data_IF_069606192719
#
_entry.id   IF_069606192719
#
_cell.length_a   1.000
_cell.length_b   1.000
_cell.length_c   1.000
_cell.angle_alpha   90.00
_cell.angle_beta   90.00
_cell.angle_gamma   90.00
#
_symmetry.space_group_name_H-M   'P 1'
#
loop_
_entity.id
_entity.type
_entity.pdbx_description
1 polymer ?
#
# COMPACT_ATOMS: atom_id res chain seq x y z
N UNK A 1 -5.99 1.77 -4.34
CA UNK A 1 -5.24 1.69 -5.40
C UNK A 1 -4.43 -0.09 -5.19
N UNK A 2 -4.46 -0.97 -5.93
CA UNK A 2 -3.84 -1.98 -5.63
C UNK A 2 -3.05 -2.64 -6.50
N UNK A 3 -1.94 -3.17 -5.98
CA UNK A 3 -0.67 -3.77 -6.62
C UNK A 3 -1.31 -5.01 -7.93
N UNK A 4 -0.85 -4.86 -9.27
CA UNK A 4 -1.55 -6.30 -10.13
C UNK A 4 -0.27 -6.33 -11.09
N UNK A 5 0.82 -7.37 -10.09
CA UNK A 5 1.78 -7.44 -11.38
C UNK A 5 1.32 -8.84 -11.94
N UNK A 6 1.53 -8.99 -13.49
CA UNK A 6 1.28 -10.22 -14.52
C UNK A 6 1.64 -11.21 -13.35
N UNK A 7 0.97 -12.31 -13.98
CA UNK A 7 1.18 -13.48 -13.70
C UNK A 7 1.22 -14.25 -11.55
N UNK A 8 0.74 -12.77 -11.06
CA UNK A 8 0.50 -13.40 -9.80
C UNK A 8 -1.21 -14.06 -8.90
N UNK A 9 -1.04 -15.36 -8.77
CA UNK A 9 -1.38 -16.28 -8.23
C UNK A 9 -2.34 -16.20 -7.47
N UNK A 10 -2.43 -14.81 -6.51
CA UNK A 10 -3.26 -14.61 -5.32
C UNK A 10 -2.68 -13.47 -5.52
N UNK A 11 -3.81 -11.97 -6.09
CA UNK A 11 -3.79 -10.67 -6.26
C UNK A 11 -3.66 -9.90 -4.59
N UNK A 12 -5.15 -10.92 -3.99
CA UNK A 12 -5.14 -10.32 -2.66
C UNK A 12 -4.74 -10.22 -1.52
N UNK A 13 -3.47 -11.68 -1.26
CA UNK A 13 -2.46 -12.20 -0.68
C UNK A 13 -1.50 -10.83 -0.87
N UNK A 14 -0.77 -10.39 -2.19
CA UNK A 14 0.35 -10.08 -2.48
C UNK A 14 -0.40 -8.35 -1.69
N UNK A 15 -1.49 -8.26 -1.79
CA UNK A 15 -2.03 -6.57 -1.52
C UNK A 15 -2.11 -6.67 0.27
N UNK A 16 -2.48 -7.56 0.83
CA UNK A 16 -2.55 -7.85 2.22
C UNK A 16 -1.15 -7.97 2.52
N UNK A 17 0.17 -8.47 2.03
CA UNK A 17 1.20 -8.29 2.52
C UNK A 17 2.44 -7.30 2.32
N UNK A 18 2.00 -6.35 1.37
CA UNK A 18 1.89 -5.05 0.81
C UNK A 18 1.50 -4.23 2.15
N UNK A 19 0.57 -4.53 2.40
CA UNK A 19 0.19 -3.38 3.56
C UNK A 19 0.46 -3.43 4.87
N UNK A 20 0.52 -4.82 5.15
CA UNK A 20 1.16 -5.09 6.73
C UNK A 20 2.69 -4.99 6.94
N UNK A 21 3.49 -5.45 5.63
CA UNK A 21 4.91 -4.58 5.63
C UNK A 21 5.34 -3.17 5.73
N UNK A 22 4.45 -2.36 5.05
CA UNK A 22 4.21 -1.29 5.05
C UNK A 22 3.79 -0.25 6.78
N UNK A 23 2.86 -0.98 6.88
CA UNK A 23 2.19 -0.73 8.43
C UNK A 23 3.65 -1.10 9.85
N UNK A 24 3.72 -2.23 9.51
CA UNK A 24 4.99 -3.20 10.28
C UNK A 24 6.84 -1.94 10.77
N UNK A 25 6.65 -1.36 8.98
CA UNK A 25 7.83 -0.51 9.20
C UNK A 25 7.68 1.36 9.73
N UNK A 26 6.28 1.26 10.18
CA UNK A 26 6.08 2.67 11.11
C UNK A 26 6.13 3.65 10.11
N UNK A 27 6.40 3.92 8.88
CA UNK A 27 6.62 5.21 8.01
C UNK A 27 5.24 5.63 7.55
N UNK A 28 4.65 4.82 7.51
CA UNK A 28 3.23 4.57 6.81
C UNK A 28 1.99 3.87 7.76
N UNK A 29 0.99 4.15 7.85
CA UNK A 29 0.26 3.68 7.37
C UNK A 29 -1.15 3.61 6.70
N UNK A 30 -1.16 2.08 5.83
CA UNK A 30 -2.25 1.80 5.16
C UNK A 30 -3.26 1.21 5.37
N UNK A 31 -4.44 1.31 4.58
CA UNK A 31 -6.02 0.80 5.62
C UNK A 31 -6.18 -0.65 4.07
N UNK A 32 -7.25 -0.65 4.38
CA UNK A 32 -8.11 -1.41 3.25
C UNK A 32 -8.96 -1.48 2.74
N UNK A 33 -9.78 -1.72 1.79
CA UNK A 33 -11.19 -1.99 1.60
C UNK A 33 -11.52 -3.27 0.81
N UNK A 34 -12.91 -3.71 0.23
CA UNK A 34 -12.67 -4.69 -1.09
C UNK A 34 -14.13 -3.93 -1.90
N UNK A 35 -13.06 -3.57 -2.31
CA UNK A 35 -14.37 -2.99 -4.11
C UNK A 35 -14.30 -4.33 -5.05
N UNK A 36 -15.39 -4.35 -5.40
CA UNK A 36 -16.13 -5.44 -6.19
C UNK A 36 -15.61 -7.16 -5.88
N UNK A 37 -15.51 -7.05 -4.57
CA UNK A 37 -14.51 -7.88 -3.57
C UNK A 37 -13.10 -8.23 -3.84
N UNK A 38 -12.47 -7.23 -4.50
CA UNK A 38 -11.19 -7.36 -4.14
C UNK A 38 -10.21 -6.27 -3.51
N UNK A 39 -9.32 -7.26 -2.68
CA UNK A 39 -8.36 -6.36 -1.50
C UNK A 39 -7.96 -4.89 -1.83
N UNK A 40 -8.52 -3.76 -1.47
CA UNK A 40 -7.58 -2.83 -2.29
C UNK A 40 -7.00 -1.65 -1.13
N UNK A 41 -5.91 -1.15 -1.52
CA UNK A 41 -5.24 -0.03 -0.50
C UNK A 41 -6.09 1.19 -0.55
N UNK A 42 -5.48 1.39 0.77
CA UNK A 42 -5.46 2.87 0.71
C UNK A 42 -4.64 3.70 1.59
N UNK A 43 -3.83 4.78 1.06
CA UNK A 43 -3.12 5.74 1.65
C UNK A 43 -4.13 7.20 2.17
N UNK A 44 -4.19 7.17 2.92
CA UNK A 44 -5.46 8.85 3.32
C UNK A 44 -4.03 10.06 3.27
N UNK A 45 -4.18 10.65 3.06
CA UNK A 45 -3.24 11.68 2.91
C UNK A 45 -4.18 13.48 3.37
N UNK A 46 -3.97 13.43 4.63
CA UNK A 46 -5.15 14.53 4.83
C UNK A 46 -4.58 15.55 6.19
N UNK A 47 -3.15 14.86 6.27
CA UNK A 47 -2.42 16.15 7.82
C UNK A 47 -2.19 17.37 7.11
N UNK A 48 -1.94 18.29 7.40
CA UNK A 48 -1.24 19.54 6.84
C UNK A 48 0.25 19.35 7.49
N UNK A 49 0.92 18.05 7.68
CA UNK A 49 2.30 18.08 8.31
C UNK A 49 2.37 17.04 6.97
N UNK A 50 2.11 16.41 6.36
CA UNK A 50 2.25 15.48 4.69
C UNK A 50 3.28 16.49 4.05
N UNK A 51 4.45 15.88 3.43
CA UNK A 51 5.18 16.77 3.08
C UNK A 51 5.41 16.15 1.42
N UNK A 52 6.04 16.07 0.06
CA UNK A 52 6.25 14.98 -0.60
C UNK A 52 7.36 14.12 -0.20
N UNK A 53 8.37 14.50 0.37
CA UNK A 53 8.85 13.48 1.34
C UNK A 53 8.23 12.20 1.71
N UNK A 54 6.98 12.25 2.25
CA UNK A 54 6.85 11.44 3.04
C UNK A 54 6.01 10.46 2.06
N UNK A 55 5.34 10.78 1.14
CA UNK A 55 4.91 10.31 -0.26
C UNK A 55 5.75 9.49 -1.26
N UNK A 56 7.34 10.06 -1.39
CA UNK A 56 7.97 9.12 -1.76
C UNK A 56 8.57 8.47 -1.08
N UNK A 57 8.61 8.48 0.09
CA UNK A 57 9.62 7.06 1.19
C UNK A 57 8.16 6.12 1.09
N UNK A 58 7.02 6.45 0.68
CA UNK A 58 5.75 5.35 0.47
C UNK A 58 5.99 4.28 -0.71
N UNK A 59 6.09 5.87 -1.63
CA UNK A 59 6.27 4.83 -3.08
C UNK A 59 7.99 4.16 -3.24
N UNK A 60 8.64 4.35 -2.58
CA UNK A 60 9.54 3.84 -2.55
C UNK A 60 9.94 2.08 -1.84
N UNK A 61 9.19 2.31 -0.94
CA UNK A 61 8.86 1.04 0.05
C UNK A 61 7.51 0.48 -0.80
N UNK A 62 6.60 0.73 -1.29
CA UNK A 62 6.08 -0.17 -2.59
C UNK A 62 6.36 -0.78 -3.52
N UNK A 63 7.82 -0.01 -4.06
CA UNK A 63 8.66 -0.58 -5.23
C UNK A 63 9.34 -1.72 -4.59
N UNK A 64 9.76 -1.72 -3.39
CA UNK A 64 10.52 -2.92 -2.79
C UNK A 64 9.62 -3.73 -2.37
N UNK A 65 8.35 -3.74 -2.86
CA UNK A 65 7.64 -5.17 -1.93
C UNK A 65 7.22 -5.58 -3.04
N UNK A 66 7.43 -4.92 -4.59
CA UNK A 66 6.44 -5.34 -5.48
C UNK A 66 7.35 -6.16 -6.23
#
# INVERSE_FOLDING_TARGET
>A
FRANPQGAADPDEINERIMNSINASGEAYLSHTKLNGKFTLRLSVGSIRVEERHIRKVWEQLNELL
#
